data_IF_547283197148
#
_entry.id   IF_547283197148
#
_cell.length_a   1.000
_cell.length_b   1.000
_cell.length_c   1.000
_cell.angle_alpha   90.00
_cell.angle_beta   90.00
_cell.angle_gamma   90.00
#
_symmetry.space_group_name_H-M   'P 1'
#
loop_
_entity.id
_entity.type
_entity.pdbx_description
1 polymer ?
#
# COMPACT_ATOMS: atom_id res chain seq x y z
N UNK A 1 21.52 -7.59 1.78
CA UNK A 1 20.00 -7.46 0.98
C UNK A 1 19.05 -8.14 1.04
N UNK A 2 18.46 -9.01 1.27
CA UNK A 2 17.48 -10.17 1.45
C UNK A 2 16.79 -9.61 2.64
N UNK A 3 17.41 -9.46 3.87
CA UNK A 3 16.89 -8.51 4.77
C UNK A 3 16.62 -7.10 5.13
N UNK A 4 16.45 -6.09 4.07
CA UNK A 4 16.23 -4.79 3.79
C UNK A 4 14.79 -5.08 2.76
N UNK A 5 15.03 -6.01 2.00
CA UNK A 5 13.72 -5.83 1.22
C UNK A 5 12.58 -6.80 2.04
N UNK A 6 12.77 -7.63 2.82
CA UNK A 6 12.00 -8.12 3.58
C UNK A 6 11.53 -6.66 4.80
N UNK A 7 12.30 -6.42 4.80
CA UNK A 7 11.86 -4.84 6.04
C UNK A 7 10.97 -4.10 5.15
N UNK A 8 11.41 -4.07 4.12
CA UNK A 8 10.60 -2.66 2.73
C UNK A 8 8.86 -3.73 3.03
N UNK A 9 9.01 -4.71 2.63
CA UNK A 9 7.92 -5.71 2.58
C UNK A 9 6.75 -5.76 2.95
N UNK A 10 7.87 -6.10 4.50
CA UNK A 10 6.60 -6.26 5.99
C UNK A 10 5.88 -4.60 6.10
N UNK A 11 7.25 -3.74 6.20
CA UNK A 11 6.57 -2.37 6.70
C UNK A 11 5.64 -2.11 5.42
N UNK A 12 5.62 -2.51 4.53
CA UNK A 12 4.44 -1.90 3.78
C UNK A 12 2.89 -2.76 4.05
N UNK A 13 3.43 -3.78 3.45
CA UNK A 13 2.36 -4.87 4.54
C UNK A 13 1.40 -4.11 5.61
N UNK A 14 1.87 -4.02 6.87
CA UNK A 14 1.89 -3.13 7.86
C UNK A 14 1.14 -2.14 7.84
N UNK A 15 1.98 -0.93 7.42
CA UNK A 15 1.23 0.29 6.43
C UNK A 15 -0.18 0.04 6.14
N UNK A 16 -0.27 -0.95 4.98
CA UNK A 16 -1.72 -0.61 4.31
C UNK A 16 -2.54 -1.58 4.82
N UNK A 17 -2.27 -2.54 5.83
CA UNK A 17 -3.25 -2.58 6.96
C UNK A 17 -3.98 -1.99 8.22
N UNK A 18 -2.72 -0.99 8.60
CA UNK A 18 -3.76 0.10 9.24
C UNK A 18 -4.25 1.50 8.67
N UNK A 19 -3.65 1.70 7.15
CA UNK A 19 -4.43 2.22 6.61
C UNK A 19 -5.85 1.93 6.27
N UNK A 20 -6.10 0.84 5.78
CA UNK A 20 -6.98 -0.13 5.32
C UNK A 20 -8.49 0.19 6.73
N UNK A 21 -8.00 -0.25 7.97
CA UNK A 21 -8.38 -0.25 8.77
C UNK A 21 -8.68 1.25 8.98
N UNK A 22 -8.19 2.43 9.28
CA UNK A 22 -8.18 3.65 9.48
C UNK A 22 -9.11 4.27 8.78
N UNK A 23 -9.20 4.28 7.22
CA UNK A 23 -9.85 4.38 6.27
C UNK A 23 -11.56 3.58 6.62
N UNK A 24 -11.41 2.44 6.56
CA UNK A 24 -13.05 1.58 6.95
C UNK A 24 -13.76 2.08 8.18
N UNK A 25 -12.92 2.79 8.70
CA UNK A 25 -13.38 3.12 10.43
C UNK A 25 -14.12 4.76 10.14
N UNK A 26 -12.85 5.56 9.56
CA UNK A 26 -13.32 6.82 8.93
C UNK A 26 -14.66 6.83 8.10
N UNK A 27 -14.61 6.16 7.18
CA UNK A 27 -16.39 5.73 6.34
C UNK A 27 -16.99 5.45 7.12
N UNK A 28 -17.08 4.29 7.83
CA UNK A 28 -17.81 3.77 8.69
C UNK A 28 -18.33 4.75 10.00
N UNK A 29 -18.19 5.81 10.23
CA UNK A 29 -18.27 7.24 10.99
C UNK A 29 -19.00 8.53 10.19
N UNK A 30 -18.41 8.25 9.18
CA UNK A 30 -19.54 9.69 8.37
C UNK A 30 -20.42 9.25 7.70
N UNK A 31 -20.27 7.89 7.13
CA UNK A 31 -21.55 7.59 6.14
C UNK A 31 -22.48 6.53 6.81
N UNK A 32 -23.25 7.31 7.59
CA UNK A 32 -24.31 6.65 8.59
C UNK A 32 -25.62 5.78 7.82
N UNK A 33 -24.98 4.37 8.04
CA UNK A 33 -25.50 3.31 6.56
C UNK A 33 -25.73 3.60 5.37
N UNK A 34 -25.52 4.22 4.82
CA UNK A 34 -25.63 3.88 3.25
C UNK A 34 -24.92 3.03 2.27
N UNK A 35 -25.68 1.94 1.62
CA UNK A 35 -25.60 0.95 1.30
C UNK A 35 -24.10 0.75 0.08
N UNK A 36 -24.02 2.16 -0.13
CA UNK A 36 -22.95 2.78 -1.16
C UNK A 36 -21.37 2.16 -0.62
N UNK A 37 -21.85 2.37 0.91
CA UNK A 37 -20.23 3.22 1.91
C UNK A 37 -19.77 2.08 1.86
N UNK A 38 -19.56 0.52 1.45
CA UNK A 38 -19.04 -0.73 1.59
C UNK A 38 -18.04 -0.54 0.26
N UNK A 39 -19.15 -0.33 -0.96
CA UNK A 39 -18.89 0.18 -2.49
C UNK A 39 -17.50 0.92 -2.46
N UNK A 40 -17.59 2.43 -1.76
CA UNK A 40 -16.82 3.43 -1.80
C UNK A 40 -15.56 3.08 -1.39
N UNK A 41 -15.69 2.53 -0.20
CA UNK A 41 -14.43 2.07 0.95
C UNK A 41 -13.85 1.34 -0.49
N UNK A 42 -13.91 0.13 -0.63
CA UNK A 42 -13.51 -1.43 -1.46
C UNK A 42 -12.84 -0.41 -3.05
N UNK A 43 -13.73 0.49 -3.78
CA UNK A 43 -12.99 1.28 -4.70
C UNK A 43 -12.00 2.32 -4.44
N UNK A 44 -12.36 2.89 -3.45
CA UNK A 44 -10.92 3.69 -2.97
C UNK A 44 -10.25 2.92 -2.46
N UNK A 45 -10.15 1.59 -1.51
CA UNK A 45 -8.80 0.94 -1.12
C UNK A 45 -8.09 0.43 -2.33
N UNK A 46 -8.97 -0.16 -3.37
CA UNK A 46 -7.86 -0.54 -4.57
C UNK A 46 -7.46 0.64 -5.36
N UNK A 47 -7.63 1.55 -5.52
CA UNK A 47 -7.18 2.36 -6.16
C UNK A 47 -5.71 2.99 -5.52
N UNK A 48 -5.92 2.92 -3.83
CA UNK A 48 -4.73 3.07 -2.65
C UNK A 48 -4.10 2.11 -2.98
N UNK A 49 -4.10 0.61 -3.37
CA UNK A 49 -3.53 -0.29 -3.47
C UNK A 49 -2.68 -0.32 -4.35
N UNK A 50 -3.36 -0.03 -5.66
CA UNK A 50 -2.52 0.22 -7.13
C UNK A 50 -1.84 1.09 -6.91
N UNK A 51 -1.65 2.62 -6.04
CA UNK A 51 -0.77 3.16 -5.83
C UNK A 51 0.37 2.88 -5.26
N UNK A 52 -0.02 2.41 -4.01
CA UNK A 52 1.06 1.82 -3.21
C UNK A 52 1.85 0.62 -4.11
N UNK A 53 1.63 -0.32 -4.62
CA UNK A 53 2.16 -1.19 -5.39
C UNK A 53 3.07 -0.47 -6.91
N UNK A 54 2.63 0.52 -7.31
CA UNK A 54 3.17 1.14 -8.45
C UNK A 54 4.64 1.92 -7.39
N UNK A 55 4.64 2.55 -6.38
CA UNK A 55 5.57 2.78 -5.88
C UNK A 55 6.70 2.09 -5.05
N UNK A 56 5.71 0.92 -4.57
CA UNK A 56 6.83 0.00 -4.36
C UNK A 56 7.31 -0.68 -5.68
N UNK A 57 7.04 -1.10 -6.77
CA UNK A 57 7.74 -1.86 -7.85
C UNK A 57 8.49 -0.78 -8.48
N UNK A 58 8.33 0.90 -8.42
CA UNK A 58 9.36 1.77 -9.01
C UNK A 58 10.23 1.36 -7.93
N UNK A 59 10.35 1.36 -6.93
CA UNK A 59 11.22 1.50 -5.51
C UNK A 59 12.07 0.24 -5.80
N UNK A 60 11.42 -0.80 -6.09
CA UNK A 60 12.85 -1.97 -6.75
C UNK A 60 13.05 -2.15 -7.53
N UNK A 61 12.36 -1.68 -8.86
CA UNK A 61 13.07 -1.35 -10.14
C UNK A 61 14.79 -0.23 -10.05
N UNK A 62 14.29 0.65 -9.29
CA UNK A 62 15.34 1.98 -8.92
C UNK A 62 16.24 1.30 -8.56
N UNK A 63 16.31 0.52 -7.32
CA UNK A 63 17.37 -0.15 -6.57
C UNK A 63 17.37 -1.22 -7.24
N UNK A 64 17.29 -1.91 -8.01
CA UNK A 64 17.65 -2.89 -8.86
C UNK A 64 18.73 -2.13 -10.30
N UNK A 65 18.11 -1.35 -10.38
CA UNK A 65 19.23 -0.34 -11.59
C UNK A 65 20.39 -0.10 -10.87
N UNK A 66 20.26 0.62 -9.57
CA UNK A 66 21.31 1.14 -8.94
C UNK A 66 22.01 -0.19 -8.85
N UNK A 67 21.92 -1.27 -7.99
CA UNK A 67 22.80 -2.62 -8.01
C UNK A 67 23.45 -3.37 -9.42
N UNK A 68 22.58 -2.95 -10.20
CA UNK A 68 23.19 -3.73 -11.38
C UNK A 68 24.25 -2.60 -12.10
N UNK A 69 24.36 -1.25 -11.64
CA UNK A 69 24.97 -0.09 -12.25
C UNK A 69 26.46 0.25 -11.41
N UNK A 70 25.98 -0.26 -10.08
CA UNK A 70 27.05 0.20 -9.27
C UNK A 70 27.50 -1.09 -8.25
N UNK A 71 27.39 -2.73 -9.06
CA UNK A 71 28.08 -3.79 -9.04
C UNK A 71 28.26 -3.86 -7.22
N UNK A 72 27.11 -3.82 -6.54
CA UNK A 72 26.77 -4.33 -4.96
C UNK A 72 26.45 -5.89 -4.76
#
# INVERSE_FOLDING_TARGET
MRKILLQILSFSFIFMGIFALVRFLMIKNLTNESENSLMVYVYGLGHDMRTFSAIFFTSIFVWFIFLYKFGF
#
